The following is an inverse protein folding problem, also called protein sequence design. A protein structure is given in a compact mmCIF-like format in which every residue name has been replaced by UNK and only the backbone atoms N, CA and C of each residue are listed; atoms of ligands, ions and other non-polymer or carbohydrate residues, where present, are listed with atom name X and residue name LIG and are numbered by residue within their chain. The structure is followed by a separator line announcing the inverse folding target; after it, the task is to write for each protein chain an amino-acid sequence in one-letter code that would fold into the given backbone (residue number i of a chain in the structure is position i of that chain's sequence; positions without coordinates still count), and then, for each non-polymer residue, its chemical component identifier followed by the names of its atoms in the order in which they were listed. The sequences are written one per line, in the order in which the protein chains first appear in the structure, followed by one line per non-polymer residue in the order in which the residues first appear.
data_IF_764858283703
#
_entry.id   IF_764858283703
#
_cell.length_a   1.000
_cell.length_b   1.000
_cell.length_c   1.000
_cell.angle_alpha   90.00
_cell.angle_beta   90.00
_cell.angle_gamma   90.00
#
_symmetry.space_group_name_H-M   'P 1'
#
loop_
_entity.id
_entity.type
_entity.pdbx_description
1 polymer ?
#
# COMPACT_ATOMS: atom_id res chain seq x y z
N UNK A 1 50.53 5.66 -30.65
CA UNK A 1 49.38 5.12 -29.83
C UNK A 1 49.50 6.12 -28.13
N UNK A 2 48.56 7.37 -28.21
CA UNK A 2 48.44 8.34 -26.80
C UNK A 2 47.00 8.46 -26.49
N UNK A 3 46.70 8.23 -27.88
CA UNK A 3 44.91 8.72 -27.50
C UNK A 3 43.89 7.75 -26.31
N UNK A 4 44.71 6.35 -25.98
CA UNK A 4 43.53 5.38 -25.25
C UNK A 4 44.03 5.34 -23.68
N UNK A 5 44.72 6.24 -22.86
CA UNK A 5 44.76 5.85 -22.11
C UNK A 5 44.20 6.53 -20.99
N UNK A 6 43.68 8.19 -21.75
CA UNK A 6 43.14 9.29 -20.68
C UNK A 6 41.86 8.54 -20.22
N UNK A 7 41.17 7.66 -21.66
CA UNK A 7 39.85 7.69 -21.68
C UNK A 7 39.30 6.53 -20.15
N UNK A 8 40.86 5.41 -19.88
CA UNK A 8 40.59 4.36 -19.11
C UNK A 8 40.24 5.05 -17.82
N UNK A 9 41.20 5.55 -17.88
CA UNK A 9 41.22 6.75 -16.36
C UNK A 9 40.23 7.42 -15.95
N UNK A 10 39.33 8.31 -16.73
CA UNK A 10 38.09 8.51 -15.94
C UNK A 10 37.27 7.85 -15.96
N UNK A 11 36.85 6.41 -17.22
CA UNK A 11 35.88 5.55 -16.70
C UNK A 11 36.17 4.77 -15.27
N UNK A 12 37.62 4.31 -14.94
CA UNK A 12 37.54 3.82 -13.56
C UNK A 12 37.64 4.92 -12.47
N UNK A 13 38.04 5.66 -12.80
CA UNK A 13 37.32 7.26 -11.88
C UNK A 13 35.94 7.20 -11.23
N UNK A 14 34.99 7.21 -12.87
CA UNK A 14 33.86 7.27 -12.86
C UNK A 14 33.27 5.76 -11.65
N UNK A 15 33.89 4.83 -12.20
CA UNK A 15 33.09 3.78 -11.52
C UNK A 15 33.62 3.43 -10.07
N UNK A 16 34.85 3.82 -9.58
CA UNK A 16 35.13 4.15 -8.21
C UNK A 16 34.03 4.94 -7.39
N UNK A 17 33.83 5.92 -8.01
CA UNK A 17 32.58 7.46 -7.18
C UNK A 17 31.92 6.68 -7.42
N UNK A 18 31.26 5.90 -8.57
CA UNK A 18 29.86 4.97 -8.53
C UNK A 18 29.60 3.93 -7.31
N UNK A 19 30.49 3.47 -7.11
CA UNK A 19 30.69 2.47 -6.16
C UNK A 19 31.38 2.78 -4.81
N UNK A 20 31.77 4.19 -4.53
CA UNK A 20 31.24 5.09 -2.99
C UNK A 20 30.13 5.07 -2.84
N UNK A 21 29.49 5.94 -3.94
CA UNK A 21 27.93 6.50 -3.80
C UNK A 21 26.97 5.31 -3.16
N UNK A 22 27.87 4.30 -3.81
CA UNK A 22 26.81 2.96 -3.77
C UNK A 22 26.51 2.37 -2.69
N UNK A 23 28.09 2.32 -2.30
CA UNK A 23 28.56 1.85 -0.64
C UNK A 23 27.73 2.93 0.87
N UNK A 24 28.22 4.26 0.30
CA UNK A 24 27.34 5.47 1.11
C UNK A 24 26.00 5.33 1.34
N UNK A 25 25.04 5.09 0.11
CA UNK A 25 23.77 4.93 0.39
C UNK A 25 23.69 3.51 0.75
N UNK A 26 24.29 2.51 0.60
CA UNK A 26 24.04 1.16 1.60
C UNK A 26 24.40 1.12 2.83
N UNK A 27 25.18 1.99 3.49
CA UNK A 27 25.19 2.48 4.62
C UNK A 27 24.77 3.31 5.62
N UNK A 28 24.10 4.27 4.58
CA UNK A 28 22.92 5.11 5.34
C UNK A 28 21.26 4.05 4.91
N UNK A 29 21.13 3.33 4.08
CA UNK A 29 20.17 2.32 4.40
C UNK A 29 20.09 1.70 5.61
N UNK A 30 21.69 0.87 5.99
CA UNK A 30 21.63 0.24 6.95
C UNK A 30 21.76 0.74 8.01
N UNK A 31 22.14 2.09 7.98
CA UNK A 31 22.08 3.04 9.57
C UNK A 31 20.36 3.30 9.56
N UNK A 32 19.65 3.37 8.84
CA UNK A 32 18.11 3.85 9.13
C UNK A 32 17.73 2.71 9.59
N UNK A 33 17.65 1.24 9.31
CA UNK A 33 17.18 -0.15 9.44
C UNK A 33 17.75 -0.39 10.70
N UNK A 34 18.46 0.16 11.44
CA UNK A 34 19.02 -0.12 12.61
C UNK A 34 18.63 0.91 13.81
N UNK A 35 17.74 1.48 13.79
CA UNK A 35 16.80 2.82 14.61
C UNK A 35 16.65 2.20 15.84
N UNK A 36 16.57 2.67 16.61
CA UNK A 36 15.15 2.19 17.62
C UNK A 36 13.85 2.46 17.54
N UNK A 37 13.12 1.28 17.96
CA UNK A 37 11.42 2.14 18.38
C UNK A 37 11.54 2.52 19.57
N UNK A 38 11.02 4.17 19.48
CA UNK A 38 10.32 4.76 20.44
C UNK A 38 9.54 3.96 21.77
N UNK A 39 10.19 3.99 23.27
CA UNK A 39 9.43 3.00 24.22
C UNK A 39 8.19 3.07 23.99
N UNK A 40 7.24 3.70 24.18
CA UNK A 40 5.77 4.21 24.29
C UNK A 40 5.04 3.31 22.89
N UNK A 41 6.19 3.42 21.77
CA UNK A 41 5.43 2.74 20.68
C UNK A 41 5.58 1.35 20.15
N UNK A 42 4.20 0.76 19.92
CA UNK A 42 4.11 -0.63 20.12
C UNK A 42 3.43 -1.08 19.05
N UNK A 43 4.04 -1.99 18.33
CA UNK A 43 3.82 -2.75 16.99
C UNK A 43 3.40 -3.75 17.34
N UNK A 44 2.41 -4.88 16.29
CA UNK A 44 2.04 -6.08 16.90
C UNK A 44 3.24 -6.68 17.35
N UNK A 45 2.92 -7.95 18.40
CA UNK A 45 3.53 -9.34 18.98
C UNK A 45 4.11 -9.81 18.17
N UNK A 46 5.57 -10.17 18.26
CA UNK A 46 5.86 -11.39 17.11
C UNK A 46 5.38 -12.51 16.68
N UNK A 47 4.93 -12.98 18.11
CA UNK A 47 3.61 -14.11 17.97
C UNK A 47 2.44 -13.83 16.75
N UNK A 48 2.25 -12.65 16.21
CA UNK A 48 1.56 -12.00 15.15
C UNK A 48 2.08 -12.05 14.19
N UNK A 49 3.10 -11.96 14.07
CA UNK A 49 4.16 -11.84 12.97
C UNK A 49 4.54 -13.03 12.22
N UNK A 50 4.33 -13.93 13.10
CA UNK A 50 4.79 -15.42 12.78
C UNK A 50 3.63 -15.81 12.33
N UNK A 51 2.34 -15.53 12.76
CA UNK A 51 0.39 -15.45 12.18
C UNK A 51 0.70 -15.34 10.72
N UNK A 52 1.49 -14.40 10.27
CA UNK A 52 1.49 -14.18 8.79
C UNK A 52 1.93 -15.62 8.19
N UNK A 53 2.37 -16.52 8.43
CA UNK A 53 2.99 -18.04 7.59
C UNK A 53 1.79 -18.70 7.56
N UNK A 54 0.82 -18.20 8.35
CA UNK A 54 -0.68 -19.02 8.67
C UNK A 54 -1.68 -18.96 7.22
N UNK A 55 -0.90 -17.48 6.17
CA UNK A 55 -1.62 -17.10 5.55
C UNK A 55 -2.31 -18.14 4.14
N UNK A 56 -1.66 -18.61 3.85
CA UNK A 56 -2.07 -19.89 2.63
C UNK A 56 -3.18 -20.78 3.12
N UNK A 57 -3.04 -21.47 4.69
CA UNK A 57 -3.73 -21.89 5.20
C UNK A 57 -5.03 -21.12 5.76
N UNK A 58 -5.12 -19.70 6.27
CA UNK A 58 -6.32 -19.22 6.22
C UNK A 58 -6.89 -18.80 4.80
N UNK A 59 -6.44 -18.54 3.96
CA UNK A 59 -7.12 -18.38 2.92
C UNK A 59 -7.75 -19.92 2.26
N UNK A 60 -7.03 -21.02 1.88
CA UNK A 60 -7.80 -22.44 1.70
C UNK A 60 -8.53 -22.64 2.73
N UNK A 61 -8.62 -22.35 4.16
CA UNK A 61 -9.83 -22.36 4.62
C UNK A 61 -11.28 -21.49 4.29
N UNK A 62 -10.87 -20.37 4.13
CA UNK A 62 -11.93 -19.82 3.73
C UNK A 62 -12.56 -19.80 2.40
N UNK A 63 -11.66 -20.35 1.29
CA UNK A 63 -12.01 -20.18 -0.03
C UNK A 63 -13.29 -21.78 0.00
N UNK A 64 -12.97 -22.40 1.54
CA UNK A 64 -13.94 -23.50 1.43
C UNK A 64 -15.50 -23.13 2.39
N UNK A 65 -15.57 -22.27 2.85
CA UNK A 65 -16.62 -21.44 3.35
C UNK A 65 -17.48 -21.14 1.74
N UNK A 66 -18.88 -21.34 2.05
CA UNK A 66 -19.70 -20.91 1.30
C UNK A 66 -19.63 -19.48 0.79
N UNK A 67 -19.42 -19.08 -0.64
CA UNK A 67 -19.59 -17.47 -1.06
C UNK A 67 -20.84 -17.18 -0.32
N UNK A 68 -21.01 -16.14 0.62
CA UNK A 68 -22.02 -15.25 0.61
C UNK A 68 -22.49 -14.30 -0.97
N UNK A 69 -24.10 -14.86 -0.26
CA UNK A 69 -24.73 -14.72 -2.03
C UNK A 69 -24.54 -13.33 -2.83
N UNK A 70 -24.20 -13.30 -3.78
CA UNK A 70 -23.88 -11.69 -4.34
C UNK A 70 -25.42 -11.18 -4.28
N UNK A 71 -24.88 -9.63 -3.78
CA UNK A 71 -26.22 -8.99 -3.96
C UNK A 71 -26.59 -8.42 -5.29
N UNK A 72 -27.61 -8.25 -6.10
CA UNK A 72 -27.38 -7.90 -7.46
C UNK A 72 -26.39 -6.58 -7.15
N UNK A 73 -25.60 -6.66 -8.98
CA UNK A 73 -24.84 -6.06 -8.97
C UNK A 73 -25.52 -4.09 -9.22
N UNK A 74 -24.84 -3.36 -8.21
CA UNK A 74 -24.86 -1.88 -8.36
C UNK A 74 -24.89 -1.67 -9.63
N UNK A 75 -24.47 -0.13 -9.51
CA UNK A 75 -23.77 0.58 -10.85
C UNK A 75 -22.16 0.02 -11.31
N UNK A 76 -21.91 -0.24 -12.33
CA UNK A 76 -19.76 -0.87 -12.45
C UNK A 76 -19.56 0.40 -11.92
N UNK A 77 -18.14 0.29 -11.47
CA UNK A 77 -17.72 1.37 -10.86
C UNK A 77 -16.17 0.99 -11.17
N UNK A 78 -15.26 2.05 -11.80
CA UNK A 78 -14.26 1.85 -12.28
C UNK A 78 -12.87 1.69 -10.96
N UNK A 79 -12.50 1.03 -10.57
CA UNK A 79 -11.64 0.62 -9.30
C UNK A 79 -10.28 0.60 -9.46
N UNK A 80 -9.47 1.28 -9.47
CA UNK A 80 -8.16 1.00 -9.17
C UNK A 80 -6.98 0.45 -8.08
N UNK A 81 -6.34 -1.02 -8.08
CA UNK A 81 -5.79 -1.73 -7.23
C UNK A 81 -4.49 -0.68 -6.88
N UNK A 82 -4.02 -1.02 -5.42
CA UNK A 82 -2.50 -0.15 -4.63
C UNK A 82 -2.06 -1.35 -4.19
N UNK A 83 -0.82 -1.81 -4.61
CA UNK A 83 -0.21 -3.30 -4.08
C UNK A 83 0.75 -2.23 -2.49
N UNK A 84 0.32 -3.26 -1.79
CA UNK A 84 1.66 -3.24 -0.45
C UNK A 84 3.40 -3.43 -1.09
N UNK A 85 4.00 -2.24 -0.09
CA UNK A 85 5.27 -2.69 -0.24
C UNK A 85 6.38 -3.48 -0.50
N UNK A 86 6.82 -3.61 -1.10
CA UNK A 86 7.53 -4.65 -1.98
C UNK A 86 6.75 -5.68 -2.49
N UNK A 87 5.56 -5.35 -3.33
CA UNK A 87 4.48 -5.96 -3.70
C UNK A 87 4.72 -5.53 -5.64
N UNK A 88 4.42 -6.98 -6.31
CA UNK A 88 3.20 -6.24 -7.55
C UNK A 88 2.03 -6.82 -7.23
N UNK A 89 0.96 -6.05 -8.58
CA UNK A 89 -0.21 -5.56 -8.54
C UNK A 89 -0.41 -7.53 -8.85
N UNK A 90 0.22 -8.30 -9.17
CA UNK A 90 -0.26 -10.15 -8.87
C UNK A 90 -0.97 -10.59 -8.35
N UNK A 91 -0.52 -9.99 -6.83
CA UNK A 91 -0.49 -10.21 -5.41
C UNK A 91 -1.82 -9.91 -5.08
N UNK A 92 -2.73 -8.91 -5.78
CA UNK A 92 -3.91 -8.38 -5.34
C UNK A 92 -5.00 -9.35 -6.67
N UNK A 93 -4.70 -10.58 -7.51
CA UNK A 93 -5.39 -10.83 -8.62
C UNK A 93 -6.52 -11.32 -8.11
N UNK A 94 -6.66 -12.13 -6.73
CA UNK A 94 -7.53 -12.66 -6.37
C UNK A 94 -9.27 -11.65 -6.17
N UNK A 95 -8.45 -10.41 -5.49
CA UNK A 95 -9.32 -9.40 -5.39
C UNK A 95 -9.66 -8.72 -6.75
N UNK A 96 -9.46 -8.46 -7.78
CA UNK A 96 -9.23 -8.02 -9.08
C UNK A 96 -10.68 -8.81 -9.87
N UNK A 97 -10.28 -10.13 -9.48
CA UNK A 97 -11.25 -11.29 -10.54
C UNK A 97 -12.74 -11.54 -9.70
N UNK A 98 -12.27 -10.81 -8.47
CA UNK A 98 -13.91 -10.98 -7.69
C UNK A 98 -14.45 -9.47 -7.94
N UNK A 99 -13.86 -8.73 -7.93
CA UNK A 99 -14.42 -7.05 -8.55
C UNK A 99 -14.79 -7.22 -9.88
N UNK A 100 -14.19 -7.79 -10.41
CA UNK A 100 -14.55 -7.76 -12.06
C UNK A 100 -15.82 -9.25 -12.07
N UNK A 101 -15.85 -9.93 -11.46
CA UNK A 101 -17.02 -11.20 -11.28
C UNK A 101 -18.14 -10.77 -10.73
N UNK A 102 -18.08 -9.28 -10.08
CA UNK A 102 -19.34 -8.33 -9.47
C UNK A 102 -19.52 -7.32 -10.41
N UNK A 103 -19.22 -7.32 -12.21
CA UNK A 103 -19.40 -6.30 -12.80
C UNK A 103 -18.61 -5.04 -12.62
N UNK A 104 -17.87 -4.76 -12.38
CA UNK A 104 -16.64 -3.68 -11.81
C UNK A 104 -15.70 -3.61 -12.68
N UNK A 105 -14.98 -2.39 -13.13
CA UNK A 105 -13.75 -2.36 -13.94
C UNK A 105 -12.99 -2.17 -12.87
N UNK A 106 -11.46 -2.56 -13.32
CA UNK A 106 -10.65 -3.04 -12.02
C UNK A 106 -9.72 -2.84 -12.99
N UNK A 107 -8.75 -1.65 -12.88
CA UNK A 107 -7.56 -1.46 -12.95
C UNK A 107 -5.98 -1.83 -12.16
N UNK A 108 -5.04 -2.00 -12.44
CA UNK A 108 -3.81 -2.14 -11.26
C UNK A 108 -3.46 -0.74 -11.73
N UNK A 109 -2.39 -0.11 -10.56
CA UNK A 109 -1.67 1.44 -10.33
C UNK A 109 -1.13 1.72 -11.36
N UNK A 110 -0.90 0.70 -12.36
CA UNK A 110 0.62 0.79 -13.79
C UNK A 110 1.50 1.28 -13.29
N UNK A 111 2.22 1.09 -11.99
CA UNK A 111 3.64 1.37 -11.80
C UNK A 111 4.76 0.12 -11.53
N UNK A 112 3.73 -0.83 -11.50
CA UNK A 112 4.57 -2.30 -11.36
C UNK A 112 4.94 -2.13 -9.58
N UNK A 113 6.39 -2.80 -9.12
CA UNK A 113 6.87 -3.02 -7.98
C UNK A 113 6.02 -1.90 -6.94
N UNK A 114 5.48 -2.02 -6.12
CA UNK A 114 5.84 -0.89 -5.19
C UNK A 114 7.19 -0.97 -4.03
N UNK A 115 8.25 -0.10 -4.34
CA UNK A 115 9.08 -0.20 -3.88
C UNK A 115 9.38 1.35 -2.62
N UNK A 116 8.09 1.57 -2.62
CA UNK A 116 8.31 3.40 -1.80
C UNK A 116 7.79 4.07 -2.14
N UNK A 117 7.13 5.34 -1.68
CA UNK A 117 7.19 6.92 -1.97
C UNK A 117 8.28 7.75 -2.63
N UNK A 118 8.42 7.83 -3.77
CA UNK A 118 9.30 8.87 -4.25
C UNK A 118 8.24 9.76 -5.03
N UNK A 119 8.99 11.25 -4.97
CA UNK A 119 8.18 12.44 -5.76
C UNK A 119 7.58 12.23 -7.09
N UNK A 120 8.26 11.52 -8.27
CA UNK A 120 8.21 11.16 -9.22
C UNK A 120 7.32 10.29 -9.72
N UNK A 121 7.11 8.91 -8.52
CA UNK A 121 6.00 7.66 -8.30
C UNK A 121 5.06 8.46 -8.33
N UNK A 122 4.84 9.18 -7.55
CA UNK A 122 3.59 9.70 -6.66
C UNK A 122 2.69 10.50 -7.91
N UNK A 123 3.72 12.14 -8.30
CA UNK A 123 3.18 12.84 -9.51
C UNK A 123 2.72 11.87 -10.93
N UNK A 124 3.24 10.56 -10.66
CA UNK A 124 3.00 9.57 -11.72
C UNK A 124 1.91 9.02 -11.94
N UNK A 125 1.33 8.35 -10.41
CA UNK A 125 0.39 8.27 -9.98
C UNK A 125 -0.83 8.85 -9.76
N UNK A 126 -0.98 9.99 -9.40
CA UNK A 126 -1.75 11.28 -9.81
C UNK A 126 -2.06 11.45 -10.98
N UNK A 127 -1.10 11.61 -12.20
CA UNK A 127 -1.30 11.77 -13.35
C UNK A 127 -2.27 10.67 -14.00
N UNK A 128 -1.59 9.35 -13.83
CA UNK A 128 -3.02 8.17 -14.33
C UNK A 128 -4.01 8.63 -13.39
N UNK A 129 -4.06 8.46 -12.23
CA UNK A 129 -5.49 8.62 -11.76
C UNK A 129 -6.88 9.30 -12.11
N UNK A 130 -6.11 10.84 -12.81
CA UNK A 130 -6.70 11.94 -13.19
C UNK A 130 -6.85 11.37 -14.29
N UNK A 131 -6.02 10.92 -14.91
CA UNK A 131 -6.29 10.37 -16.43
C UNK A 131 -7.03 9.76 -17.03
N UNK A 132 -7.11 8.26 -15.95
CA UNK A 132 -8.11 7.23 -15.85
C UNK A 132 -9.27 7.56 -15.84
N UNK A 133 -9.60 8.49 -14.71
CA UNK A 133 -10.95 9.06 -13.79
C UNK A 133 -11.67 9.56 -15.40
N UNK A 134 -10.68 10.41 -16.55
CA UNK A 134 -11.51 11.12 -17.10
C UNK A 134 -11.52 10.23 -18.35
N UNK A 135 -11.10 8.87 -18.28
CA UNK A 135 -11.31 8.00 -19.53
C UNK A 135 -12.18 7.35 -19.37
N UNK A 136 -12.94 6.83 -17.91
CA UNK A 136 -13.99 6.07 -17.40
C UNK A 136 -14.85 7.02 -17.05
N UNK A 137 -15.06 8.54 -17.01
CA UNK A 137 -15.96 9.17 -17.47
C UNK A 137 -16.83 9.31 -15.74
N UNK A 138 -15.64 8.76 -14.81
CA UNK A 138 -16.18 9.14 -13.64
C UNK A 138 -15.23 8.99 -12.69
N UNK A 139 -15.42 9.34 -10.90
CA UNK A 139 -14.13 9.43 -10.25
C UNK A 139 -13.88 8.57 -9.91
N UNK A 140 -12.63 7.71 -9.54
CA UNK A 140 -12.14 6.03 -9.06
C UNK A 140 -12.50 5.74 -8.17
N UNK A 141 -13.02 4.66 -7.83
CA UNK A 141 -12.81 3.80 -6.22
C UNK A 141 -11.29 3.22 -5.95
N UNK A 142 -10.33 4.19 -5.02
CA UNK A 142 -9.11 3.77 -5.09
C UNK A 142 -9.46 2.36 -3.84
N UNK A 143 -8.37 1.75 -4.12
CA UNK A 143 -8.17 0.27 -3.30
C UNK A 143 -6.97 0.24 -2.90
N UNK A 144 -6.44 0.35 -1.56
CA UNK A 144 -5.03 0.40 -1.34
C UNK A 144 -4.66 -0.44 -0.18
N UNK A 145 -3.78 -1.40 -0.40
CA UNK A 145 -3.08 -2.57 0.76
C UNK A 145 -2.04 -2.01 1.23
N UNK A 146 -2.12 -2.25 2.24
CA UNK A 146 -0.68 -1.39 3.26
C UNK A 146 -0.30 -0.29 3.29
N UNK A 147 0.83 -0.08 2.25
CA UNK A 147 1.58 1.64 1.53
C UNK A 147 0.75 1.82 0.40
N UNK A 148 0.29 1.09 -0.46
CA UNK A 148 -0.84 1.36 -1.31
C UNK A 148 -1.98 2.33 -0.77
N UNK A 149 -2.39 1.96 0.57
CA UNK A 149 -3.16 2.66 0.93
C UNK A 149 -2.87 4.08 1.52
N UNK A 150 -1.80 4.34 1.64
CA UNK A 150 -1.37 5.59 1.94
C UNK A 150 -1.04 6.25 0.33
N UNK A 151 -0.63 5.91 -0.82
CA UNK A 151 -1.04 6.43 -1.93
C UNK A 151 -2.58 6.69 -1.98
N UNK A 152 -2.95 5.72 -1.74
CA UNK A 152 -4.69 6.01 -2.15
C UNK A 152 -4.91 7.23 -1.53
N UNK A 153 -4.77 7.55 0.03
CA UNK A 153 -5.36 8.82 0.58
C UNK A 153 -4.55 9.66 0.43
N UNK A 154 -3.23 9.67 -0.07
CA UNK A 154 -2.42 11.06 -0.67
C UNK A 154 -3.08 11.72 -2.15
N UNK A 155 -3.13 10.44 -3.08
CA UNK A 155 -3.91 10.90 -4.53
C UNK A 155 -5.34 11.38 -3.91
N UNK A 156 -5.93 10.99 -3.23
CA UNK A 156 -7.44 11.68 -3.00
C UNK A 156 -7.53 12.75 -2.03
N UNK A 157 -6.36 13.43 -1.33
CA UNK A 157 -6.20 14.79 -0.90
C UNK A 157 -5.47 15.98 -1.95
N UNK A 158 -5.00 15.11 -3.05
CA UNK A 158 -4.44 16.12 -3.98
C UNK A 158 -5.48 16.31 -5.39
N UNK A 159 -6.47 15.24 -5.57
CA UNK A 159 -7.14 14.96 -7.01
C UNK A 159 -8.67 14.60 -6.21
N UNK A 160 -9.30 15.27 -5.03
CA UNK A 160 -10.56 14.65 -4.69
C UNK A 160 -11.55 14.49 -5.61
N UNK A 161 -11.24 15.40 -6.72
CA UNK A 161 -12.55 15.31 -8.16
C UNK A 161 -12.38 13.72 -8.58
N UNK A 162 -11.16 13.56 -8.57
CA UNK A 162 -10.74 12.15 -9.44
C UNK A 162 -10.58 11.03 -8.82
N UNK A 163 -11.78 11.10 -7.32
CA UNK A 163 -11.46 10.02 -6.52
C UNK A 163 -13.20 10.05 -5.95
N UNK A 164 -13.71 9.23 -5.93
CA UNK A 164 -15.01 9.01 -5.43
C UNK A 164 -14.92 8.48 -4.17
N UNK A 165 -14.20 7.16 -3.37
CA UNK A 165 -13.92 6.13 -2.66
C UNK A 165 -12.38 5.91 -1.91
N UNK A 166 -12.27 5.99 -0.88
CA UNK A 166 -10.91 5.18 -0.61
C UNK A 166 -11.10 3.93 0.41
N UNK A 167 -10.74 2.93 -0.27
CA UNK A 167 -10.69 1.57 0.97
C UNK A 167 -9.39 1.35 1.22
N UNK A 168 -8.82 1.56 2.62
CA UNK A 168 -7.38 1.43 2.89
C UNK A 168 -7.39 0.01 3.28
N UNK A 169 -6.32 -1.38 3.30
CA UNK A 169 -6.70 -2.52 3.69
C UNK A 169 -5.38 -2.81 4.47
N UNK A 170 -5.53 -2.89 5.90
CA UNK A 170 -3.74 -3.01 6.87
C UNK A 170 -3.04 -1.99 6.79
N UNK A 171 -3.47 -0.58 6.05
CA UNK A 171 -2.60 0.54 6.02
C UNK A 171 -2.54 1.05 7.16
N UNK A 172 -1.34 1.76 7.39
CA UNK A 172 -0.83 2.32 8.63
C UNK A 172 -0.83 3.93 8.75
N UNK A 173 -2.21 3.94 8.24
CA UNK A 173 -2.26 5.65 7.99
C UNK A 173 -2.49 6.75 9.72
N UNK A 174 -2.59 6.40 10.59
CA UNK A 174 -2.65 7.08 12.03
C UNK A 174 -1.92 6.39 13.20
N UNK A 175 -1.53 7.39 13.99
CA UNK A 175 -0.90 7.16 14.88
C UNK A 175 0.75 6.95 14.34
N UNK A 176 1.62 6.35 15.27
CA UNK A 176 2.95 6.21 15.21
C UNK A 176 3.10 5.69 13.80
N UNK A 177 4.50 5.87 12.99
CA UNK A 177 4.60 5.75 11.65
C UNK A 177 5.67 3.98 11.98
N UNK A 178 6.18 3.60 13.43
CA UNK A 178 6.74 2.76 13.24
C UNK A 178 6.27 1.63 14.70
N UNK A 179 5.23 2.21 14.65
CA UNK A 179 3.67 1.13 15.00
C UNK A 179 3.76 0.14 14.00
N UNK A 180 4.44 -0.33 13.36
CA UNK A 180 4.76 -1.42 12.60
C UNK A 180 5.87 -2.83 12.65
N UNK A 181 5.84 -3.82 12.09
CA UNK A 181 7.05 -4.03 12.34
C UNK A 181 7.71 -4.62 10.77
N UNK A 182 7.38 -3.67 9.75
CA UNK A 182 7.74 -3.93 8.58
C UNK A 182 8.40 -2.47 8.31
N UNK A 183 8.34 -1.59 9.32
CA UNK A 183 9.26 -0.11 9.00
C UNK A 183 10.95 -0.56 8.62
N UNK A 184 11.42 -1.33 9.69
CA UNK A 184 12.71 -1.84 9.00
C UNK A 184 13.04 -1.47 7.85
N UNK A 185 12.09 -2.80 7.48
CA UNK A 185 12.05 -3.36 6.20
C UNK A 185 11.88 -2.27 5.32
N UNK A 186 10.88 -1.44 5.10
CA UNK A 186 10.79 -0.02 4.61
C UNK A 186 11.81 0.69 4.51
N UNK A 187 12.16 1.20 5.45
CA UNK A 187 13.56 2.35 5.10
C UNK A 187 14.83 1.73 4.63
N UNK A 188 14.83 0.56 4.78
CA UNK A 188 15.47 -0.70 4.06
C UNK A 188 16.33 -0.72 2.98
N UNK A 189 14.90 -0.64 2.20
CA UNK A 189 14.23 -0.57 0.50
C UNK A 189 13.98 0.90 -0.09
N UNK A 190 13.13 1.45 0.95
CA UNK A 190 12.68 3.04 0.27
C UNK A 190 13.50 4.30 0.54
N UNK A 191 14.83 3.49 1.57
CA UNK A 191 15.98 4.94 0.84
C UNK A 191 15.47 5.72 1.77
N UNK A 192 14.65 6.13 2.97
CA UNK A 192 14.35 7.00 3.40
C UNK A 192 13.84 7.01 5.11
N UNK A 193 13.42 7.49 5.68
CA UNK A 193 12.90 7.11 7.39
C UNK A 193 11.29 7.45 7.20
N UNK A 194 10.95 6.47 7.78
CA UNK A 194 9.26 6.36 7.96
C UNK A 194 8.80 7.71 8.72
N UNK A 195 9.88 8.61 9.12
CA UNK A 195 8.88 9.41 9.69
C UNK A 195 8.96 10.80 9.26
N UNK A 196 10.26 10.52 7.64
CA UNK A 196 10.66 11.75 7.26
C UNK A 196 9.87 11.09 5.66
N UNK A 197 9.24 10.80 5.39
CA UNK A 197 8.77 10.54 4.16
C UNK A 197 8.57 11.66 3.37
N UNK A 198 8.92 11.70 2.00
CA UNK A 198 8.39 12.37 0.59
C UNK A 198 7.47 12.89 0.88
N UNK A 199 6.38 11.98 0.77
CA UNK A 199 5.12 11.93 0.75
C UNK A 199 4.38 12.03 1.91
N UNK A 200 2.80 12.20 2.67
CA UNK A 200 1.82 11.82 3.23
C UNK A 200 2.72 12.50 5.05
N UNK A 201 3.54 13.23 4.88
CA UNK A 201 3.47 13.59 5.82
C UNK A 201 2.63 13.92 7.11
N UNK A 202 1.62 14.28 6.73
CA UNK A 202 0.60 14.28 7.35
C UNK A 202 -0.61 13.04 7.05
N UNK A 203 -0.18 12.01 7.63
CA UNK A 203 -1.35 10.51 6.91
C UNK A 203 -2.56 10.50 7.90
N UNK A 204 -2.52 11.65 8.81
CA UNK A 204 -4.09 11.20 10.05
C UNK A 204 -4.78 12.12 9.27
N UNK A 205 -4.59 13.37 8.52
CA UNK A 205 -5.69 14.10 7.62
C UNK A 205 -6.76 13.34 6.74
N UNK A 206 -7.85 13.43 7.03
CA UNK A 206 -8.49 12.44 6.36
C UNK A 206 -8.53 13.25 4.68
N UNK A 207 -8.64 11.98 3.55
CA UNK A 207 -9.30 12.96 2.23
C UNK A 207 -10.50 13.84 2.55
N UNK A 208 -10.99 14.50 1.78
CA UNK A 208 -12.19 14.71 1.47
C UNK A 208 -13.11 14.43 0.51
N UNK A 209 -12.90 13.18 0.22
CA UNK A 209 -13.80 12.03 0.09
C UNK A 209 -13.92 10.81 0.97
N UNK A 210 -15.27 10.32 0.86
CA UNK A 210 -15.29 8.60 1.61
C UNK A 210 -14.04 8.03 1.53
N UNK A 211 -14.19 7.74 3.06
CA UNK A 211 -12.59 6.43 3.22
C UNK A 211 -13.47 5.22 4.63
N UNK A 212 -13.05 4.53 4.01
CA UNK A 212 -13.28 3.78 4.80
C UNK A 212 -11.98 2.66 5.00
N UNK A 213 -11.86 2.08 6.11
CA UNK A 213 -10.73 1.26 6.73
C UNK A 213 -10.99 -0.52 6.93
N UNK A 214 -10.28 -0.97 6.57
CA UNK A 214 -10.70 -2.45 6.56
C UNK A 214 -8.98 -2.56 7.16
N UNK A 215 -9.31 -3.48 8.64
CA UNK A 215 -8.35 -3.39 9.63
C UNK A 215 -8.32 -4.76 10.39
N UNK A 216 -7.44 -5.18 11.04
CA UNK A 216 -7.69 -6.93 11.37
C UNK A 216 -7.00 -6.63 12.68
N UNK A 217 -7.63 -7.73 13.50
CA UNK A 217 -6.56 -7.65 14.96
C UNK A 217 -5.80 -9.03 15.00
N UNK A 218 -5.57 -9.69 13.57
CA UNK A 218 -4.62 -10.66 13.30
C UNK A 218 -3.32 -10.03 12.50
N UNK A 219 -3.47 -8.99 11.94
CA UNK A 219 -2.56 -8.25 10.98
C UNK A 219 -0.97 -8.01 12.09
N UNK A 220 -0.37 -8.96 11.99
CA UNK A 220 1.35 -9.18 12.12
C UNK A 220 1.70 -8.36 12.35
N UNK A 221 1.83 -7.67 11.08
CA UNK A 221 2.66 -6.14 10.35
C UNK A 221 2.23 -5.19 10.80
N UNK A 222 1.20 -4.77 10.55
CA UNK A 222 0.68 -3.38 11.32
C UNK A 222 -0.39 -3.13 12.65
N UNK A 223 0.20 -2.39 13.60
CA UNK A 223 -0.75 -2.49 14.38
C UNK A 223 -2.14 -1.76 13.98
N UNK A 224 -3.50 -2.74 14.64
CA UNK A 224 -5.01 -2.36 13.95
C UNK A 224 -5.28 -1.02 14.82
N UNK A 225 -4.93 -0.92 15.74
CA UNK A 225 -5.07 0.84 15.48
C UNK A 225 -4.42 1.63 15.01
N UNK A 226 -3.30 1.54 14.44
CA UNK A 226 -3.17 2.34 13.21
C UNK A 226 -3.61 2.17 12.11
N UNK A 227 -4.28 1.03 11.79
CA UNK A 227 -4.93 0.60 10.71
C UNK A 227 -6.41 0.77 10.67
N UNK A 228 -7.19 1.37 11.97
CA UNK A 228 -8.18 1.31 12.60
C UNK A 228 -8.48 3.07 11.89
N UNK A 229 -7.53 3.40 12.48
CA UNK A 229 -7.65 5.02 12.82
C UNK A 229 -8.19 5.28 13.98
N UNK A 230 -7.99 6.76 14.33
CA UNK A 230 -8.75 7.29 15.28
C UNK A 230 -9.81 8.37 14.67
N UNK A 231 -10.63 8.63 15.53
CA UNK A 231 -12.02 9.46 14.99
C UNK A 231 -11.79 10.45 14.63
N UNK A 232 -12.44 10.37 13.50
CA UNK A 232 -12.35 11.95 12.51
C UNK A 232 -10.85 11.56 10.96
N UNK A 233 -10.62 10.30 11.21
CA UNK A 233 -8.94 9.90 10.25
C UNK A 233 -9.78 9.77 9.19
N UNK A 234 -11.15 8.87 9.18
CA UNK A 234 -11.61 8.32 8.33
C UNK A 234 -13.44 8.18 8.53
N UNK A 235 -14.20 7.86 7.37
CA UNK A 235 -15.54 7.39 7.83
C UNK A 235 -15.95 6.16 8.59
N UNK A 236 -15.61 5.10 7.87
CA UNK A 236 -15.81 4.22 8.60
C UNK A 236 -14.62 2.83 8.73
N UNK A 237 -14.32 2.22 9.98
CA UNK A 237 -13.61 1.23 9.98
C UNK A 237 -14.37 0.14 10.11
N UNK A 238 -13.92 -1.19 9.57
CA UNK A 238 -14.53 -2.33 9.37
C UNK A 238 -13.56 -3.35 9.62
N UNK A 239 -13.91 -4.25 11.11
CA UNK A 239 -12.97 -5.19 11.36
C UNK A 239 -12.52 -6.69 10.30
N UNK A 240 -11.91 -6.95 9.52
CA UNK A 240 -11.61 -8.40 8.77
C UNK A 240 -10.58 -9.22 10.12
N UNK A 241 -10.67 -10.53 9.28
CA UNK A 241 -10.55 -11.74 10.35
C UNK A 241 -9.39 -12.40 9.62
N UNK A 242 -8.34 -11.42 8.92
CA UNK A 242 -7.48 -12.48 8.03
C UNK A 242 -5.99 -11.27 8.91
N UNK A 243 -4.59 -11.93 8.24
CA UNK A 243 -2.95 -11.55 8.07
C UNK A 243 -3.52 -10.43 7.78
N UNK A 244 -2.23 -9.65 7.79
CA UNK A 244 -1.56 -8.84 6.63
C UNK A 244 -1.43 -9.20 5.12
N UNK A 245 -0.71 -10.31 5.31
CA UNK A 245 -0.71 -10.77 3.81
C UNK A 245 -1.71 -10.87 3.10
N UNK A 246 -2.85 -12.07 3.81
CA UNK A 246 -4.37 -12.36 3.61
C UNK A 246 -5.11 -11.02 2.92
N UNK A 247 -4.84 -9.71 3.45
CA UNK A 247 -5.70 -8.69 3.12
C UNK A 247 -5.36 -8.81 1.33
N UNK A 248 -4.55 -9.12 0.82
CA UNK A 248 -4.29 -8.99 -0.58
C UNK A 248 -5.02 -9.35 -1.47
N UNK A 249 -5.74 -10.96 -0.98
CA UNK A 249 -6.63 -11.71 -1.63
C UNK A 249 -7.66 -12.42 -0.85
N UNK A 250 -7.49 -12.04 0.39
CA UNK A 250 -8.76 -13.62 1.10
C UNK A 250 -10.21 -13.08 0.91
N UNK A 251 -11.15 -14.16 1.30
CA UNK A 251 -12.53 -14.08 0.32
C UNK A 251 -13.50 -13.26 0.83
N UNK A 252 -13.11 -12.88 2.37
CA UNK A 252 -14.11 -12.15 2.87
C UNK A 252 -13.86 -10.77 2.55
N UNK A 253 -12.21 -10.59 2.22
CA UNK A 253 -11.90 -8.84 1.95
C UNK A 253 -12.64 -8.75 0.82
N UNK A 254 -12.43 -9.68 -0.20
CA UNK A 254 -13.06 -9.67 -1.17
C UNK A 254 -14.87 -9.38 -1.49
N UNK A 255 -15.36 -10.01 -0.51
CA UNK A 255 -16.86 -9.91 -0.55
C UNK A 255 -16.79 -8.67 0.38
N UNK A 256 -16.04 -8.00 1.13
CA UNK A 256 -16.32 -6.47 1.57
C UNK A 256 -16.08 -5.58 0.90
N UNK A 257 -15.10 -5.93 -0.25
CA UNK A 257 -14.70 -4.87 -1.29
C UNK A 257 -15.71 -4.83 -2.40
N UNK A 258 -17.07 -5.61 -2.49
CA UNK A 258 -17.70 -5.91 -3.68
C UNK A 258 -18.60 -5.03 -3.23
N UNK A 259 -18.93 -5.39 -1.78
CA UNK A 259 -20.68 -4.75 -0.66
C UNK A 259 -19.79 -2.75 -0.94
N UNK A 260 -18.94 -2.52 -0.83
CA UNK A 260 -18.27 -1.27 -0.44
C UNK A 260 -18.77 -0.96 -1.51
N UNK A 261 -17.95 -1.21 -2.65
CA UNK A 261 -17.65 -0.59 -4.24
C UNK A 261 -19.47 -0.32 -5.24
N UNK A 262 -20.23 -1.05 -4.56
CA UNK A 262 -21.11 -1.15 -5.25
C UNK A 262 -22.64 -0.53 -4.14
N UNK A 263 -22.09 -0.14 -3.05
CA UNK A 263 -22.38 1.37 -2.38
C UNK A 263 -22.31 2.94 -2.76
N UNK A 264 -21.20 2.66 -2.91
CA UNK A 264 -20.58 4.24 -3.37
C UNK A 264 -20.42 4.03 -4.83
#
# INVERSE_FOLDING_TARGET
MIFNLQQGAAGLGQATARLSLLREEIARRGSLALQSRPVDVRGPKWQAFLGELRTPIEHWQASRQMPVQDEPAGESRAVMLLPGFGTHPVRMKPLRLALEAAGHRVSDWGLGFNFGPTEDRFERLCERVVAMARKEGEPLVLVGWSLGGLFSREVAKAHPEAVRLVVTMGTPFSGDRRANNAWRAYQLIAGHSVDEPPIGRDMATKPPVPTVALWSPRDGIVSHRSACGRKGERDLAIPMRCTHLGFAAHPDVAAMLKRLVAAY
#
